data_IF_287369804221
#
_entry.id   IF_287369804221
#
_cell.length_a   1.000
_cell.length_b   1.000
_cell.length_c   1.000
_cell.angle_alpha   90.00
_cell.angle_beta   90.00
_cell.angle_gamma   90.00
#
_symmetry.space_group_name_H-M   'P 1'
#
loop_
_entity.id
_entity.type
_entity.pdbx_description
1 polymer ?
#
# COMPACT_ATOMS: atom_id res chain seq x y z
N UNK A 1 75.86 -26.56 28.09
CA UNK A 1 75.05 -27.90 27.87
C UNK A 1 74.15 -27.59 26.94
N UNK A 2 73.61 -28.53 25.73
CA UNK A 2 72.81 -28.25 24.99
C UNK A 2 71.57 -28.93 25.87
N UNK A 3 70.25 -28.39 25.09
CA UNK A 3 68.77 -29.06 24.83
C UNK A 3 67.92 -28.08 24.34
N UNK A 4 67.78 -28.38 22.77
CA UNK A 4 66.42 -27.67 22.35
C UNK A 4 65.38 -28.46 22.97
N UNK A 5 64.26 -27.66 22.72
CA UNK A 5 62.71 -28.70 21.77
C UNK A 5 62.25 -27.41 21.54
N UNK A 6 61.75 -26.88 20.07
CA UNK A 6 60.73 -26.38 19.23
C UNK A 6 60.11 -27.32 19.17
N UNK A 7 58.55 -27.62 19.68
CA UNK A 7 57.45 -27.77 18.74
C UNK A 7 56.11 -27.03 18.84
N UNK A 8 55.35 -26.90 17.94
CA UNK A 8 54.85 -26.62 16.86
C UNK A 8 53.47 -26.38 16.15
N UNK A 9 53.62 -25.62 15.65
CA UNK A 9 52.04 -24.75 14.78
C UNK A 9 51.25 -25.91 14.06
N UNK A 10 49.91 -25.71 14.79
CA UNK A 10 49.27 -26.49 14.21
C UNK A 10 47.84 -25.64 14.91
N UNK A 11 47.18 -24.62 14.36
CA UNK A 11 46.03 -24.92 13.20
C UNK A 11 44.73 -25.96 13.42
N UNK A 12 43.46 -25.71 13.65
CA UNK A 12 42.11 -25.38 13.35
C UNK A 12 41.30 -25.16 14.16
N UNK A 13 40.24 -24.15 13.55
CA UNK A 13 38.81 -23.82 13.81
C UNK A 13 38.05 -24.54 15.14
N UNK A 14 37.14 -23.65 15.70
CA UNK A 14 35.78 -23.12 15.93
C UNK A 14 35.95 -21.98 17.06
N UNK A 15 35.22 -20.82 17.03
CA UNK A 15 33.49 -21.20 16.68
C UNK A 15 33.26 -19.65 15.76
N UNK A 16 32.44 -19.48 14.68
CA UNK A 16 32.36 -18.72 14.10
C UNK A 16 30.78 -18.61 15.01
N UNK A 17 30.19 -18.01 15.74
CA UNK A 17 28.81 -17.83 15.96
C UNK A 17 28.80 -16.41 17.20
N UNK A 18 27.98 -15.69 16.72
CA UNK A 18 27.30 -14.39 17.53
C UNK A 18 28.08 -13.11 17.13
N UNK A 19 27.03 -13.15 16.02
CA UNK A 19 27.20 -11.16 14.99
C UNK A 19 25.70 -11.70 14.42
N UNK A 20 24.14 -12.12 15.72
CA UNK A 20 23.69 -12.10 15.23
C UNK A 20 22.74 -11.40 16.27
N UNK A 21 21.23 -10.54 15.64
CA UNK A 21 20.24 -9.25 16.34
C UNK A 21 21.76 -8.17 17.05
N UNK A 22 21.66 -7.22 16.38
CA UNK A 22 21.74 -5.72 16.78
C UNK A 22 20.90 -4.73 15.36
N UNK A 23 20.11 -5.15 14.76
CA UNK A 23 19.37 -4.38 13.61
C UNK A 23 17.93 -4.51 13.67
N UNK A 24 17.21 -4.28 15.07
CA UNK A 24 15.50 -4.31 15.05
C UNK A 24 15.25 -3.42 16.57
N UNK A 25 15.99 -2.13 16.40
CA UNK A 25 14.98 -1.28 17.21
C UNK A 25 15.16 0.13 16.29
N UNK A 26 14.74 0.44 15.46
CA UNK A 26 14.45 1.47 14.95
C UNK A 26 12.88 1.70 15.78
N UNK A 27 12.41 3.12 16.47
CA UNK A 27 11.58 2.82 16.76
C UNK A 27 10.43 3.02 15.60
N UNK A 28 9.66 2.08 15.99
CA UNK A 28 8.35 2.31 14.78
C UNK A 28 7.43 3.52 15.69
N UNK A 29 7.46 4.60 14.60
CA UNK A 29 6.45 5.58 14.50
C UNK A 29 5.13 4.94 15.72
N UNK A 30 4.67 5.63 16.07
CA UNK A 30 3.08 4.63 16.70
C UNK A 30 2.23 4.85 15.58
N UNK A 31 2.05 3.54 14.98
CA UNK A 31 0.96 3.55 14.00
C UNK A 31 -0.79 4.30 15.03
N UNK A 32 -0.67 5.31 14.71
CA UNK A 32 -2.17 6.06 15.17
C UNK A 32 -3.17 4.85 15.12
N UNK A 33 -3.50 3.68 16.05
CA UNK A 33 -4.83 3.53 16.06
C UNK A 33 -5.69 4.16 15.48
N UNK A 34 -6.24 4.35 14.18
CA UNK A 34 -7.41 4.96 13.70
C UNK A 34 -8.50 4.43 14.55
N UNK A 35 -9.85 5.49 15.00
CA UNK A 35 -11.00 4.65 15.49
C UNK A 35 -11.69 4.65 14.42
N UNK A 36 -12.48 3.49 15.03
CA UNK A 36 -12.88 2.46 13.77
C UNK A 36 -14.13 3.22 13.24
N UNK A 37 -13.85 2.99 11.97
CA UNK A 37 -14.22 4.11 10.79
C UNK A 37 -15.61 3.60 10.83
N UNK A 38 -15.80 4.33 9.13
CA UNK A 38 -17.05 3.68 8.42
C UNK A 38 -17.00 2.23 8.06
N UNK A 39 -16.12 1.49 8.62
CA UNK A 39 -15.40 0.02 8.27
C UNK A 39 -15.20 -0.11 6.74
N UNK A 40 -14.77 1.39 6.04
CA UNK A 40 -13.99 1.58 4.61
C UNK A 40 -12.25 1.82 4.72
N UNK A 41 -11.59 1.09 4.61
CA UNK A 41 -9.88 1.20 4.22
C UNK A 41 -9.64 0.10 3.21
N UNK A 42 -8.26 0.67 2.69
CA UNK A 42 -7.62 0.01 2.03
C UNK A 42 -6.26 0.31 2.12
N UNK A 43 -4.90 -0.39 2.04
CA UNK A 43 -3.97 0.18 1.87
C UNK A 43 -2.94 -1.45 1.19
N UNK A 44 -2.16 -0.98 0.69
CA UNK A 44 -0.95 -1.68 0.71
C UNK A 44 0.54 -0.83 0.62
N UNK A 45 1.57 -1.61 1.05
CA UNK A 45 2.87 -1.35 1.14
C UNK A 45 3.79 -2.38 1.06
N UNK A 46 4.89 -1.97 -0.03
CA UNK A 46 6.66 -2.64 0.72
C UNK A 46 6.73 -2.38 2.21
N UNK A 47 7.05 -3.88 3.03
CA UNK A 47 7.72 -3.76 4.37
C UNK A 47 8.90 -4.74 4.10
N UNK A 48 9.21 -5.33 3.05
CA UNK A 48 10.60 -5.19 2.62
C UNK A 48 11.29 -5.05 1.11
N UNK A 49 12.46 -5.11 0.29
CA UNK A 49 12.48 -4.66 -0.65
C UNK A 49 11.90 -6.08 -1.67
N UNK A 50 11.59 -7.23 -1.08
CA UNK A 50 11.39 -8.32 -1.92
C UNK A 50 9.44 -8.81 -1.57
N UNK A 51 8.80 -7.73 -0.42
CA UNK A 51 8.00 -8.31 -0.43
C UNK A 51 6.87 -7.10 0.18
N UNK A 52 5.31 -7.14 -0.27
CA UNK A 52 4.83 -6.45 0.20
C UNK A 52 3.31 -6.82 0.92
N UNK A 53 2.95 -6.23 1.52
CA UNK A 53 1.68 -6.24 1.90
C UNK A 53 0.74 -5.09 1.33
N UNK A 54 -0.61 -6.22 1.76
CA UNK A 54 -1.66 -4.98 1.00
C UNK A 54 -3.37 -5.75 2.48
N UNK A 55 -4.34 -5.15 2.30
CA UNK A 55 -5.37 -5.12 3.90
C UNK A 55 -6.67 -4.21 2.98
N UNK A 56 -7.66 -4.36 3.20
CA UNK A 56 -8.84 -3.36 2.78
C UNK A 56 -10.01 -4.20 4.11
N UNK A 57 -10.90 -3.03 4.71
CA UNK A 57 -11.84 -3.62 4.67
C UNK A 57 -13.06 -3.07 4.18
N UNK A 58 -14.17 -3.58 4.17
CA UNK A 58 -15.43 -3.07 4.20
C UNK A 58 -16.76 -3.52 5.48
N UNK A 59 -17.56 -2.83 5.17
CA UNK A 59 -18.38 -3.27 6.76
C UNK A 59 -18.86 -4.68 6.91
N UNK A 60 -18.70 -5.52 7.55
CA UNK A 60 -18.67 -7.35 7.19
C UNK A 60 -17.83 -7.90 6.49
N UNK A 61 -16.74 -7.08 5.79
CA UNK A 61 -15.75 -7.69 4.99
C UNK A 61 -14.94 -7.57 5.67
N UNK A 62 -13.12 -8.16 5.35
CA UNK A 62 -12.05 -8.47 5.78
C UNK A 62 -10.98 -8.80 4.69
N UNK A 63 -10.04 -8.00 4.02
CA UNK A 63 -8.98 -8.59 3.56
C UNK A 63 -7.93 -8.24 4.07
N UNK A 64 -7.00 -9.39 3.96
CA UNK A 64 -5.40 -9.74 4.22
C UNK A 64 -4.67 -10.48 3.18
N UNK A 65 -3.33 -9.80 3.00
CA UNK A 65 -2.58 -10.34 1.49
C UNK A 65 -1.23 -9.85 1.93
N UNK A 66 -0.14 -10.98 1.15
CA UNK A 66 1.06 -10.60 0.79
C UNK A 66 1.36 -10.91 0.01
N UNK A 67 2.83 -10.43 -0.82
CA UNK A 67 3.41 -10.43 -2.12
C UNK A 67 4.55 -10.69 -1.63
N UNK A 68 5.42 -11.42 -1.87
CA UNK A 68 6.74 -11.69 -2.75
C UNK A 68 6.89 -11.13 -4.19
N UNK A 69 7.96 -10.15 -4.46
CA UNK A 69 8.17 -9.72 -5.38
C UNK A 69 9.94 -9.82 -5.85
N UNK A 70 10.23 -10.59 -6.67
CA UNK A 70 11.72 -10.81 -6.88
C UNK A 70 12.01 -10.10 -8.51
N UNK A 71 12.62 -8.86 -8.21
CA UNK A 71 12.67 -7.89 -8.95
C UNK A 71 12.01 -7.93 -10.25
N UNK A 72 10.17 -7.44 -9.96
CA UNK A 72 9.56 -7.43 -10.91
C UNK A 72 8.01 -8.43 -10.80
N UNK A 73 8.56 -9.64 -11.00
CA UNK A 73 7.49 -10.92 -10.73
C UNK A 73 7.29 -10.94 -9.83
N UNK A 74 6.33 -10.52 -9.21
CA UNK A 74 5.50 -10.82 -7.94
C UNK A 74 3.95 -12.68 -7.77
N UNK A 75 4.41 -12.63 -6.81
CA UNK A 75 3.27 -13.68 -6.52
C UNK A 75 2.22 -13.40 -5.43
N UNK A 76 1.59 -13.44 -4.72
CA UNK A 76 0.58 -13.34 -3.64
C UNK A 76 -0.56 -14.48 -3.42
N UNK A 77 -0.39 -14.31 -1.68
CA UNK A 77 -1.28 -15.31 -0.90
C UNK A 77 -2.25 -14.32 -0.05
N UNK A 78 -3.12 -14.65 0.23
CA UNK A 78 -4.28 -14.03 1.45
C UNK A 78 -5.58 -15.13 1.47
N UNK A 79 -5.90 -14.12 2.43
CA UNK A 79 -7.18 -14.22 2.90
C UNK A 79 -8.23 -13.57 3.10
N UNK A 80 -9.72 -13.68 2.31
CA UNK A 80 -10.61 -12.71 2.44
C UNK A 80 -11.65 -13.61 3.45
N UNK A 81 -12.53 -12.60 4.55
CA UNK A 81 -13.11 -12.94 5.63
C UNK A 81 -14.96 -12.43 5.44
N UNK A 82 -15.40 -13.59 5.82
CA UNK A 82 -16.94 -12.64 6.04
C UNK A 82 -17.13 -12.26 7.85
N UNK A 83 -16.71 -11.26 8.46
CA UNK A 83 -16.76 -10.83 9.50
C UNK A 83 -18.22 -10.22 10.47
N UNK A 84 -18.66 -10.45 9.74
CA UNK A 84 -20.31 -10.16 10.08
C UNK A 84 -21.83 -11.37 9.78
N UNK A 85 -22.45 -10.78 10.25
CA UNK A 85 -23.83 -11.86 10.60
C UNK A 85 -25.10 -11.11 9.97
N UNK A 86 -24.96 -10.72 8.97
CA UNK A 86 -25.43 -9.80 8.02
C UNK A 86 -26.00 -9.93 6.78
N UNK A 87 -26.19 -11.61 6.53
CA UNK A 87 -26.75 -12.40 5.31
C UNK A 87 -26.04 -11.83 3.73
N UNK A 88 -24.62 -11.30 4.06
CA UNK A 88 -24.06 -10.89 2.90
C UNK A 88 -22.45 -12.27 3.02
N UNK A 89 -21.93 -11.69 2.10
CA UNK A 89 -20.60 -12.38 2.18
C UNK A 89 -19.59 -11.66 1.67
N UNK A 90 -18.63 -11.92 1.85
CA UNK A 90 -17.41 -11.61 1.04
C UNK A 90 -16.76 -11.96 0.13
N UNK A 91 -16.60 -10.94 -0.35
CA UNK A 91 -15.26 -11.49 -2.08
C UNK A 91 -14.25 -10.72 -2.30
N UNK A 92 -13.21 -11.30 -2.76
CA UNK A 92 -12.18 -11.00 -3.19
C UNK A 92 -11.69 -11.31 -4.74
N UNK A 93 -11.58 -10.11 -5.61
CA UNK A 93 -11.26 -10.88 -7.36
C UNK A 93 -9.73 -10.65 -7.30
N UNK A 94 -9.09 -11.14 -7.52
CA UNK A 94 -7.37 -10.56 -7.91
C UNK A 94 -7.67 -10.60 -9.58
N UNK A 95 -7.18 -9.63 -10.19
CA UNK A 95 -6.71 -9.38 -11.27
C UNK A 95 -5.03 -8.69 -12.06
N UNK A 96 -4.35 -9.69 -12.34
CA UNK A 96 -3.25 -9.04 -12.76
C UNK A 96 -3.36 -8.27 -14.41
N UNK A 97 -3.02 -7.83 -14.50
CA UNK A 97 -2.50 -7.26 -16.19
C UNK A 97 -1.49 -8.41 -16.40
N UNK A 98 -2.01 -8.14 -17.80
CA UNK A 98 -1.28 -9.32 -18.77
C UNK A 98 -1.79 -10.67 -18.59
N UNK A 99 -2.24 -11.34 -17.35
CA UNK A 99 -2.74 -12.47 -17.01
C UNK A 99 -3.90 -12.75 -17.09
N UNK A 100 -4.87 -12.07 -16.64
CA UNK A 100 -6.13 -11.90 -16.41
C UNK A 100 -6.78 -12.18 -14.24
N UNK A 101 -8.17 -13.11 -14.40
CA UNK A 101 -8.07 -13.03 -13.08
C UNK A 101 -7.35 -14.43 -12.14
N UNK A 102 -6.98 -14.02 -11.30
CA UNK A 102 -5.80 -15.15 -10.78
C UNK A 102 -6.37 -15.35 -9.54
N UNK A 103 -7.30 -15.00 -9.04
CA UNK A 103 -8.16 -15.51 -7.69
C UNK A 103 -9.75 -14.95 -7.99
N UNK A 104 -10.78 -15.59 -7.64
CA UNK A 104 -11.82 -14.91 -7.43
C UNK A 104 -12.60 -16.15 -6.00
N UNK A 105 -12.45 -15.44 -4.71
CA UNK A 105 -12.73 -16.25 -3.49
C UNK A 105 -14.17 -15.43 -3.20
N UNK A 106 -15.22 -16.01 -2.98
CA UNK A 106 -16.59 -16.08 -2.03
C UNK A 106 -16.34 -16.46 -0.75
N UNK A 107 -16.46 -15.96 0.08
CA UNK A 107 -17.11 -17.09 1.56
C UNK A 107 -18.45 -16.06 2.40
N UNK A 108 -19.17 -16.68 3.15
CA UNK A 108 -20.35 -16.50 3.42
C UNK A 108 -20.80 -17.23 4.87
N UNK A 109 -21.01 -16.05 5.94
CA UNK A 109 -20.90 -16.55 7.50
C UNK A 109 -19.92 -15.94 8.18
N UNK A 110 -20.56 -15.56 8.97
CA UNK A 110 -19.71 -14.58 10.34
C UNK A 110 -18.61 -15.82 10.77
N UNK A 111 -17.35 -15.21 10.77
CA UNK A 111 -15.55 -15.95 11.23
C UNK A 111 -15.42 -17.12 9.98
N UNK A 112 -16.14 -16.63 9.04
CA UNK A 112 -15.86 -17.83 7.86
C UNK A 112 -15.21 -16.87 6.86
N UNK A 113 -13.49 -17.68 6.52
CA UNK A 113 -12.42 -17.16 6.02
C UNK A 113 -12.17 -18.31 4.61
N UNK A 114 -12.12 -17.53 3.38
CA UNK A 114 -10.76 -18.40 2.45
C UNK A 114 -9.83 -17.99 2.24
N UNK A 115 -9.35 -18.69 2.22
CA UNK A 115 -7.01 -18.21 1.68
C UNK A 115 -7.71 -18.32 -0.10
N UNK A 116 -6.49 -17.59 -0.30
CA UNK A 116 -5.99 -18.03 -2.10
C UNK A 116 -4.63 -17.53 -2.23
N UNK A 117 -4.02 -18.15 -3.41
CA UNK A 117 -2.45 -18.32 -3.67
C UNK A 117 -2.68 -17.83 -5.29
N UNK A 118 -1.83 -17.21 -5.42
CA UNK A 118 -1.91 -16.94 -7.20
C UNK A 118 -0.73 -17.68 -7.97
N UNK A 119 -0.75 -17.59 -9.00
CA UNK A 119 0.49 -17.34 -10.04
C UNK A 119 1.43 -16.35 -9.59
N UNK A 120 2.33 -16.27 -10.61
CA UNK A 120 2.86 -14.76 -10.57
C UNK A 120 2.91 -13.73 -11.99
N UNK A 121 3.17 -12.63 -11.73
CA UNK A 121 2.93 -11.87 -12.22
C UNK A 121 3.36 -10.55 -12.73
N UNK A 122 3.77 -9.80 -13.33
CA UNK A 122 4.63 -8.67 -13.08
C UNK A 122 4.31 -7.01 -13.84
N UNK A 123 3.41 -7.09 -14.50
CA UNK A 123 2.13 -5.36 -14.95
C UNK A 123 1.77 -5.11 -13.89
N UNK A 124 1.43 -5.24 -12.17
CA UNK A 124 0.73 -5.20 -11.72
C UNK A 124 -0.75 -5.80 -11.46
N UNK A 125 -1.39 -5.40 -9.86
CA UNK A 125 -2.45 -6.35 -9.48
C UNK A 125 -3.49 -4.98 -9.09
N UNK A 126 -4.90 -5.21 -10.14
CA UNK A 126 -6.02 -4.95 -9.42
C UNK A 126 -6.82 -5.79 -8.44
N UNK A 127 -6.61 -5.48 -6.96
CA UNK A 127 -7.13 -6.18 -5.88
C UNK A 127 -8.64 -5.92 -5.63
N UNK A 128 -10.08 -6.26 -5.81
CA UNK A 128 -11.05 -5.64 -6.19
C UNK A 128 -11.77 -6.67 -4.84
N UNK A 129 -12.70 -6.10 -4.00
CA UNK A 129 -12.97 -6.56 -2.98
C UNK A 129 -14.74 -5.70 -2.84
N UNK A 130 -15.91 -7.33 -2.27
CA UNK A 130 -17.03 -6.83 -2.39
C UNK A 130 -17.72 -7.11 -1.24
N UNK A 131 -18.52 -6.82 -0.73
CA UNK A 131 -19.85 -7.30 -0.14
C UNK A 131 -20.62 -8.03 -0.68
N UNK A 132 -21.06 -9.20 -1.15
CA UNK A 132 -22.11 -9.53 -1.70
C UNK A 132 -23.41 -10.04 -1.12
N UNK A 133 -24.85 -9.98 -2.06
CA UNK A 133 -26.30 -10.42 -1.28
C UNK A 133 -25.94 -11.99 -1.44
N UNK A 134 -26.16 -12.44 -0.20
CA UNK A 134 -25.95 -14.00 -0.31
C UNK A 134 -27.16 -14.48 -1.31
N UNK A 135 -26.18 -15.66 -1.89
CA UNK A 135 -27.21 -16.41 -2.99
C UNK A 135 -27.16 -15.65 -4.52
N UNK A 136 -26.16 -14.56 -4.54
CA UNK A 136 -26.45 -13.74 -5.07
C UNK A 136 -25.01 -13.22 -6.07
N UNK A 137 -25.16 -12.70 -7.40
CA UNK A 137 -24.20 -11.93 -8.15
C UNK A 137 -24.18 -10.52 -7.89
N UNK A 138 -24.72 -9.92 -6.82
CA UNK A 138 -25.20 -8.82 -6.62
C UNK A 138 -24.00 -7.99 -5.38
N UNK A 139 -23.46 -7.13 -5.86
CA UNK A 139 -22.38 -6.49 -4.61
C UNK A 139 -23.09 -5.23 -4.44
N UNK A 140 -23.34 -4.72 -3.07
CA UNK A 140 -23.68 -3.91 -1.91
C UNK A 140 -22.75 -2.78 -2.27
N UNK A 141 -21.55 -3.09 -1.44
CA UNK A 141 -20.76 -2.44 -1.06
C UNK A 141 -19.50 -2.99 -1.86
N UNK A 142 -18.07 -2.16 -2.09
CA UNK A 142 -16.99 -2.68 -3.04
C UNK A 142 -15.55 -1.81 -2.95
N UNK A 143 -14.85 -1.58 -3.20
CA UNK A 143 -13.52 -0.92 -3.79
C UNK A 143 -12.96 -1.40 -4.36
N UNK A 144 -12.25 -0.92 -4.83
CA UNK A 144 -10.97 -1.27 -5.78
C UNK A 144 -9.37 -1.12 -5.26
N UNK A 145 -8.32 -1.70 -5.09
CA UNK A 145 -7.35 -1.30 -5.04
C UNK A 145 -5.83 -1.60 -5.98
N UNK A 146 -5.37 -0.54 -6.62
CA UNK A 146 -4.31 -0.98 -8.20
C UNK A 146 -2.71 -1.05 -7.15
N UNK A 147 -2.04 -2.09 -7.53
CA UNK A 147 -0.48 -2.33 -6.96
C UNK A 147 0.09 -2.41 -8.09
N UNK A 148 0.59 -1.03 -8.75
CA UNK A 148 1.55 -1.16 -9.85
C UNK A 148 3.01 -2.58 -9.68
N UNK A 149 2.72 -2.77 -10.75
CA UNK A 149 4.06 -3.55 -10.95
C UNK A 149 5.74 -2.92 -10.90
N UNK A 150 5.91 -3.31 -10.51
CA UNK A 150 7.63 -3.05 -9.99
C UNK A 150 8.93 -3.32 -11.41
N UNK A 151 8.62 -4.21 -12.05
CA UNK A 151 9.53 -4.93 -13.18
C UNK A 151 10.46 -3.72 -14.02
N UNK A 152 9.72 -2.09 -14.19
CA UNK A 152 10.39 -1.06 -15.17
C UNK A 152 10.43 -0.01 -14.21
N UNK A 153 10.21 -0.39 -12.62
CA UNK A 153 10.30 0.42 -11.15
C UNK A 153 10.72 0.02 -10.13
N UNK A 154 12.20 0.25 -10.18
CA UNK A 154 12.61 -0.42 -9.18
C UNK A 154 12.58 0.11 -7.88
N UNK A 155 12.17 1.55 -7.78
CA UNK A 155 11.86 2.27 -6.72
C UNK A 155 10.58 2.28 -5.80
N UNK A 156 10.06 0.93 -6.63
CA UNK A 156 8.84 0.75 -6.24
C UNK A 156 9.16 -0.04 -4.70
N UNK A 157 9.83 -0.91 -5.32
CA UNK A 157 10.32 -1.98 -4.25
C UNK A 157 11.19 -1.20 -2.95
N UNK A 158 11.12 -0.14 -2.61
CA UNK A 158 11.30 0.72 -1.41
C UNK A 158 10.92 0.62 -0.40
N UNK A 159 11.15 0.42 0.58
CA UNK A 159 10.35 -0.28 2.07
C UNK A 159 9.46 1.62 2.42
N UNK A 160 8.25 1.22 3.17
CA UNK A 160 7.19 2.24 2.92
C UNK A 160 6.35 2.87 1.99
N UNK A 161 7.63 2.17 0.46
CA UNK A 161 6.64 2.93 -0.30
C UNK A 161 4.95 2.34 -0.48
N UNK A 162 4.47 2.58 -0.52
CA UNK A 162 2.60 2.15 -0.29
C UNK A 162 1.59 3.15 -1.07
N UNK A 163 0.21 2.88 -0.45
CA UNK A 163 -0.59 3.82 -0.72
C UNK A 163 -2.10 3.34 0.81
N UNK A 164 -2.55 4.19 1.07
CA UNK A 164 -3.71 3.83 2.01
C UNK A 164 -4.79 5.00 1.63
N UNK A 165 -5.88 4.27 2.24
CA UNK A 165 -7.23 5.39 2.22
C UNK A 165 -8.03 4.67 3.77
N UNK A 166 -8.95 5.56 4.06
CA UNK A 166 -9.73 5.18 5.03
C UNK A 166 -10.94 6.21 5.53
N UNK A 167 -12.06 5.93 5.57
CA UNK A 167 -12.97 6.65 6.00
C UNK A 167 -13.57 6.65 7.48
N UNK A 168 -12.39 7.41 8.18
CA UNK A 168 -12.68 7.61 9.83
C UNK A 168 -14.29 7.71 10.83
N UNK A 169 -15.21 8.31 9.49
CA UNK A 169 -16.78 8.43 9.51
C UNK A 169 -17.48 7.78 8.25
N UNK A 170 -18.99 8.25 8.15
CA UNK A 170 -19.55 7.89 6.96
C UNK A 170 -19.15 8.79 5.89
N UNK A 171 -18.78 10.39 6.20
CA UNK A 171 -19.02 10.96 5.35
C UNK A 171 -17.22 12.04 4.87
N UNK A 172 -16.09 11.48 5.69
CA UNK A 172 -14.65 11.88 6.25
C UNK A 172 -13.63 10.89 6.12
N UNK A 173 -12.70 10.90 5.22
CA UNK A 173 -11.64 10.19 4.90
C UNK A 173 -10.33 10.90 4.60
N UNK A 174 -9.47 9.93 5.10
CA UNK A 174 -8.15 10.54 4.89
C UNK A 174 -7.49 9.58 3.68
N UNK A 175 -5.86 9.98 3.50
CA UNK A 175 -5.27 9.17 2.45
C UNK A 175 -3.87 9.59 2.78
N UNK A 176 -3.36 8.61 1.90
CA UNK A 176 -1.95 8.54 2.05
C UNK A 176 -1.34 7.97 0.79
N UNK A 177 -0.43 8.52 0.14
CA UNK A 177 1.15 7.76 -0.68
C UNK A 177 1.95 7.80 -0.56
N UNK A 178 3.08 7.31 -0.10
CA UNK A 178 4.65 7.06 -0.16
C UNK A 178 5.07 6.38 -1.47
N UNK A 179 5.91 7.38 -1.56
CA UNK A 179 7.02 6.57 -2.63
C UNK A 179 8.25 7.62 -2.38
N UNK A 180 9.37 6.74 -2.67
CA UNK A 180 10.76 7.16 -2.88
C UNK A 180 11.08 8.66 -3.32
N UNK A 181 11.46 9.50 -2.16
CA UNK A 181 11.34 10.82 -2.13
C UNK A 181 10.35 11.97 -2.34
N UNK A 182 8.97 10.98 -1.98
CA UNK A 182 8.07 12.07 -1.79
C UNK A 182 6.68 11.07 -1.07
N UNK A 183 6.31 12.29 -0.34
CA UNK A 183 4.64 11.72 0.61
C UNK A 183 3.96 12.64 0.15
N UNK A 184 2.47 12.18 0.08
CA UNK A 184 1.29 12.76 0.15
C UNK A 184 0.15 12.63 0.91
N UNK A 185 -0.05 13.35 2.08
CA UNK A 185 -1.37 12.90 2.66
C UNK A 185 -2.20 14.11 2.51
N UNK A 186 -3.52 13.05 2.46
CA UNK A 186 -4.83 14.32 2.27
C UNK A 186 -5.62 13.66 3.22
N UNK A 187 -6.70 14.80 3.45
CA UNK A 187 -7.92 14.84 4.28
C UNK A 187 -9.27 15.19 3.76
N UNK A 188 -10.27 14.37 3.75
CA UNK A 188 -11.37 15.17 2.91
C UNK A 188 -12.64 14.91 3.54
N UNK A 189 -14.14 15.69 3.02
CA UNK A 189 -15.25 14.54 2.87
C UNK A 189 -15.59 14.90 1.97
N UNK A 190 -16.74 13.36 1.91
CA UNK A 190 -17.61 13.51 0.88
C UNK A 190 -18.98 13.86 1.21
N UNK A 191 -19.74 14.12 0.38
CA UNK A 191 -21.37 14.52 0.37
C UNK A 191 -22.19 13.47 -0.89
N UNK A 192 -23.55 13.57 -0.12
CA UNK A 192 -24.28 12.98 -1.19
C UNK A 192 -24.10 13.18 -2.73
N UNK A 193 -24.11 12.42 -3.96
CA UNK A 193 -24.12 12.59 -4.98
C UNK A 193 -22.45 12.22 -5.31
N UNK A 194 -21.57 11.65 -4.34
CA UNK A 194 -20.45 11.56 -4.64
C UNK A 194 -19.63 12.85 -4.83
N UNK A 195 -19.53 13.73 -4.31
CA UNK A 195 -19.17 14.88 -4.38
C UNK A 195 -18.34 14.89 -3.38
N UNK A 196 -16.41 15.06 -3.66
CA UNK A 196 -15.61 15.09 -2.65
C UNK A 196 -15.12 16.22 -2.73
N UNK A 197 -14.39 16.77 -1.31
CA UNK A 197 -13.05 17.41 -1.32
C UNK A 197 -12.26 17.21 -0.72
N UNK A 198 -11.07 17.80 -0.88
CA UNK A 198 -9.87 17.46 0.09
C UNK A 198 -8.82 18.21 0.47
N UNK A 199 -8.27 18.30 1.41
CA UNK A 199 -7.02 19.07 1.65
C UNK A 199 -5.50 18.58 1.78
N UNK A 200 -4.45 18.81 1.06
CA UNK A 200 -3.27 18.08 0.48
C UNK A 200 -1.99 18.46 1.29
N UNK A 201 -1.48 17.80 1.67
CA UNK A 201 -0.09 18.29 1.97
C UNK A 201 1.12 17.27 1.11
N UNK A 202 1.86 17.48 0.07
CA UNK A 202 2.84 17.15 -0.33
C UNK A 202 4.46 17.53 0.50
N UNK A 203 5.25 16.37 0.72
CA UNK A 203 6.35 16.31 1.45
C UNK A 203 7.23 15.62 -0.02
N UNK A 204 9.06 16.56 -0.21
CA UNK A 204 9.74 15.98 -0.73
C UNK A 204 10.80 15.43 0.79
N UNK A 205 10.78 14.15 0.99
CA UNK A 205 11.24 13.20 1.43
C UNK A 205 13.10 12.68 1.18
N UNK A 206 13.49 13.21 0.22
CA UNK A 206 14.40 13.03 -0.45
C UNK A 206 15.24 14.43 -0.13
N UNK A 207 16.33 14.15 -0.06
CA UNK A 207 17.78 15.36 0.54
C UNK A 207 18.46 15.80 -0.96
N UNK A 208 17.68 14.97 -2.19
CA UNK A 208 18.91 15.48 -3.64
C UNK A 208 18.44 16.80 -3.69
N UNK A 209 19.72 17.67 -4.11
CA UNK A 209 19.83 19.03 -4.76
C UNK A 209 18.93 18.94 -6.09
N UNK A 210 17.94 20.23 -6.38
CA UNK A 210 17.84 20.30 -7.76
C UNK A 210 16.42 19.08 -8.06
N UNK A 211 16.09 18.39 -6.96
CA UNK A 211 14.62 17.83 -7.34
C UNK A 211 13.60 17.88 -7.08
N UNK A 212 12.42 17.89 -7.05
CA UNK A 212 10.98 18.21 -6.33
C UNK A 212 10.08 17.18 -6.93
N UNK A 213 9.34 17.36 -5.35
CA UNK A 213 8.10 16.79 -5.51
C UNK A 213 6.99 17.19 -5.58
N UNK A 214 6.04 16.81 -6.29
CA UNK A 214 4.67 17.28 -6.29
C UNK A 214 3.58 16.02 -5.86
N UNK A 215 2.19 16.93 -5.42
CA UNK A 215 0.80 16.17 -5.43
C UNK A 215 0.56 16.86 -6.90
N UNK A 216 -0.59 16.05 -6.88
CA UNK A 216 -1.88 16.12 -7.66
C UNK A 216 -3.09 15.58 -7.36
N UNK A 217 -4.11 15.94 -7.30
CA UNK A 217 -5.58 15.54 -7.05
C UNK A 217 -6.70 15.58 -8.09
N UNK A 218 -6.92 14.21 -8.74
CA UNK A 218 -8.16 14.71 -9.95
C UNK A 218 -9.32 14.10 -9.46
N UNK A 219 -10.53 14.37 -10.95
CA UNK A 219 -11.69 14.19 -10.41
C UNK A 219 -12.99 15.01 -10.95
N UNK A 220 -12.49 15.36 -11.76
CA UNK A 220 -13.07 17.15 -12.11
C UNK A 220 -12.07 18.17 -12.65
N UNK A 221 -12.21 19.03 -11.34
CA UNK A 221 -10.56 19.90 -11.19
C UNK A 221 -9.79 19.36 -11.16
N UNK A 222 -8.53 19.31 -11.97
CA UNK A 222 -6.88 18.83 -11.23
C UNK A 222 -6.13 20.30 -10.66
N UNK A 223 -5.93 19.87 -9.45
CA UNK A 223 -5.23 20.61 -8.17
C UNK A 223 -4.05 20.07 -7.84
N UNK A 224 -3.04 21.14 -7.90
CA UNK A 224 -1.87 20.28 -7.83
C UNK A 224 -0.81 21.02 -6.59
N UNK A 225 0.08 20.26 -6.02
CA UNK A 225 1.39 21.43 -5.29
C UNK A 225 2.84 20.97 -5.87
N UNK A 226 3.48 21.82 -5.42
CA UNK A 226 4.85 21.43 -5.53
C UNK A 226 5.84 22.08 -4.73
N UNK A 227 7.33 21.35 -4.39
CA UNK A 227 8.08 21.91 -3.30
C UNK A 227 9.56 21.06 -3.65
N UNK A 228 10.58 21.90 -3.78
CA UNK A 228 12.03 21.67 -4.23
C UNK A 228 12.98 21.49 -2.74
N UNK A 229 12.30 21.99 -2.09
CA UNK A 229 12.92 21.87 -0.79
C UNK A 229 13.57 20.88 -0.13
N UNK A 230 14.15 20.72 -0.20
CA UNK A 230 14.39 19.37 1.19
C UNK A 230 13.95 19.59 2.29
N UNK A 231 13.16 18.27 2.73
CA UNK A 231 12.13 18.55 3.86
C UNK A 231 11.20 19.59 3.86
N UNK A 232 11.08 20.25 2.60
CA UNK A 232 9.99 20.79 2.05
C UNK A 232 8.36 20.17 2.15
N UNK A 233 7.32 21.40 2.83
CA UNK A 233 6.27 21.12 2.23
C UNK A 233 5.55 22.08 1.33
N UNK A 234 4.62 21.55 1.10
CA UNK A 234 3.42 22.44 0.28
C UNK A 234 2.00 21.51 0.52
N UNK A 235 1.15 22.69 0.42
CA UNK A 235 -0.43 22.64 0.31
C UNK A 235 -1.51 22.93 -0.23
N UNK A 236 -2.17 22.05 -0.71
CA UNK A 236 -3.21 22.34 -1.94
C UNK A 236 -4.23 21.58 -1.72
N UNK A 237 -5.70 22.56 -2.13
CA UNK A 237 -6.77 22.10 -2.17
C UNK A 237 -7.78 21.79 -3.23
N UNK A 238 -8.77 20.81 -3.01
CA UNK A 238 -9.95 20.75 -4.08
C UNK A 238 -11.00 20.88 -3.17
N UNK A 239 -11.57 22.08 -4.03
CA UNK A 239 -13.29 22.18 -3.05
C UNK A 239 -14.41 21.98 -4.43
N UNK A 240 -14.15 21.85 -5.45
CA UNK A 240 -15.35 21.39 -7.05
C UNK A 240 -15.76 20.79 -6.38
N UNK A 241 -16.17 19.43 -5.16
CA UNK A 241 -16.70 18.60 -4.65
C UNK A 241 -17.33 17.50 -6.37
N UNK A 242 -16.68 17.18 -6.75
CA UNK A 242 -16.83 16.77 -7.88
C UNK A 242 -16.47 15.02 -7.97
N UNK A 243 -16.92 14.05 -8.86
CA UNK A 243 -17.05 12.73 -8.90
C UNK A 243 -15.54 11.96 -8.71
N UNK A 244 -15.39 11.03 -8.13
CA UNK A 244 -13.97 10.37 -8.26
C UNK A 244 -12.82 11.42 -7.25
N UNK A 245 -11.99 10.79 -6.71
CA UNK A 245 -10.81 11.26 -6.14
C UNK A 245 -9.53 10.52 -6.42
N UNK A 246 -8.54 10.57 -7.10
CA UNK A 246 -7.50 9.96 -7.43
C UNK A 246 -6.68 10.99 -7.26
N UNK A 247 -5.30 10.45 -6.24
CA UNK A 247 -4.56 11.49 -5.44
C UNK A 247 -3.26 10.59 -5.72
N UNK A 248 -2.16 11.62 -6.52
CA UNK A 248 -0.85 10.64 -6.91
C UNK A 248 0.37 12.12 -6.12
N UNK A 249 1.34 11.34 -6.24
CA UNK A 249 2.47 12.11 -5.05
C UNK A 249 3.80 11.47 -6.39
N UNK A 250 4.51 12.09 -7.12
CA UNK A 250 5.45 12.72 -7.91
C UNK A 250 6.47 13.16 -7.40
N UNK A 251 8.05 12.03 -7.80
CA UNK A 251 9.18 12.29 -7.22
C UNK A 251 9.75 13.15 -8.68
N UNK A 252 10.87 13.70 -8.82
CA UNK A 252 11.98 13.76 -10.04
C UNK A 252 12.81 14.46 -9.86
N UNK A 253 13.86 13.53 -9.27
CA UNK A 253 15.37 13.37 -9.54
C UNK A 253 15.87 14.12 -10.48
N UNK A 254 16.65 14.94 -10.10
CA UNK A 254 17.76 15.60 -11.49
C UNK A 254 18.14 14.91 -12.37
N UNK A 255 18.33 15.33 -13.56
CA UNK A 255 17.89 14.25 -14.91
C UNK A 255 17.39 13.04 -14.52
N UNK A 256 16.54 12.95 -14.24
CA UNK A 256 15.65 11.47 -14.05
C UNK A 256 14.42 11.52 -14.44
N UNK A 257 13.95 10.74 -15.27
CA UNK A 257 12.50 10.62 -15.10
C UNK A 257 11.45 10.59 -13.93
N UNK A 258 10.49 11.61 -13.92
CA UNK A 258 9.37 11.82 -13.00
C UNK A 258 8.88 10.50 -12.64
N UNK A 259 8.76 10.01 -11.79
CA UNK A 259 7.97 8.76 -11.07
C UNK A 259 6.94 9.07 -10.31
N UNK A 260 6.06 8.42 -10.44
CA UNK A 260 4.75 9.13 -9.38
C UNK A 260 4.10 7.32 -9.24
N UNK A 261 3.07 7.40 -7.97
CA UNK A 261 2.13 6.45 -7.25
C UNK A 261 0.87 7.30 -7.47
N UNK A 262 -0.06 6.67 -6.75
CA UNK A 262 -1.53 6.93 -6.99
C UNK A 262 -2.14 6.10 -6.49
N UNK A 263 -3.55 6.82 -5.76
CA UNK A 263 -4.40 6.28 -4.90
C UNK A 263 -5.96 6.56 -5.36
N UNK A 264 -6.91 5.38 -5.78
CA UNK A 264 -8.08 6.02 -5.43
C UNK A 264 -9.00 5.51 -4.61
N UNK A 265 -9.49 6.77 -4.30
CA UNK A 265 -10.09 6.99 -2.94
C UNK A 265 -11.83 6.52 -3.33
N UNK A 266 -12.38 5.42 -2.82
CA UNK A 266 -13.58 5.33 -3.49
C UNK A 266 -15.10 5.68 -2.84
N UNK A 267 -16.28 5.48 -3.37
CA UNK A 267 -17.26 6.23 -2.34
C UNK A 267 -17.60 4.96 -1.92
N UNK A 268 -18.01 5.59 -0.37
CA UNK A 268 -18.68 4.49 0.64
C UNK A 268 -20.07 4.25 0.25
N UNK A 269 -20.58 3.40 -0.39
CA UNK A 269 -22.29 3.06 -0.53
C UNK A 269 -22.82 2.28 0.75
#
# INVERSE_FOLDING_TARGET
MRTLALRRSAATLAAALVATLAVALLPATPALALPSGAGWSASWSYYQPNAYQYSGTLPGVRLTGYATDNAGTSATLGTIEDTAADGRCARVMLYAYGVGYIADRTTCGNGSYLTYNTVSYDQGLLVIVYRMIDGTNTNDKGFYMFIPGSATDSELRTVGTGASWSYYTSTAYQYTVTRSGVSLIGYGVHQAGDLRSSLNTVEKTAVAKGACASGTVTGGTTVSGSTCLNGGTTSFHRNDHSYNLEASACYKPLLSTQRCLAVNIPEPW
#
